data_IF_410922105295
#
_entry.id   IF_410922105295
#
_cell.length_a   1.000
_cell.length_b   1.000
_cell.length_c   1.000
_cell.angle_alpha   90.00
_cell.angle_beta   90.00
_cell.angle_gamma   90.00
#
_symmetry.space_group_name_H-M   'P 1'
#
loop_
_entity.id
_entity.type
_entity.pdbx_description
1 polymer ?
#
# COMPACT_ATOMS: atom_id res chain seq x y z
N UNK A 1 22.93 -2.82 -8.55
CA UNK A 1 23.13 -4.05 -7.61
C UNK A 1 22.60 -4.55 -6.51
N UNK A 2 21.29 -5.65 -6.53
CA UNK A 2 20.73 -5.96 -5.27
C UNK A 2 21.59 -6.76 -4.13
N UNK A 3 21.07 -5.67 -2.88
CA UNK A 3 21.83 -5.73 -1.68
C UNK A 3 21.30 -6.68 -0.87
N UNK A 4 22.14 -7.58 -0.96
CA UNK A 4 21.66 -9.17 0.29
C UNK A 4 21.77 -8.46 1.48
N UNK A 5 20.41 -8.84 2.01
CA UNK A 5 20.15 -8.26 3.68
C UNK A 5 21.12 -9.29 4.45
N UNK A 6 21.53 -9.05 5.64
CA UNK A 6 21.60 -9.85 6.73
C UNK A 6 20.42 -10.47 7.63
N UNK A 7 20.54 -11.25 8.41
CA UNK A 7 19.38 -11.89 9.24
C UNK A 7 18.96 -10.45 9.86
N UNK A 8 20.19 -10.48 10.99
CA UNK A 8 19.44 -8.90 11.72
C UNK A 8 18.65 -7.54 10.77
N UNK A 9 18.92 -7.34 9.43
CA UNK A 9 18.44 -6.37 8.59
C UNK A 9 17.11 -7.15 8.02
N UNK A 10 16.81 -8.62 7.98
CA UNK A 10 15.39 -9.04 8.05
C UNK A 10 14.84 -8.78 9.04
N UNK A 11 15.19 -8.93 10.02
CA UNK A 11 14.35 -8.73 11.69
C UNK A 11 13.74 -7.17 11.50
N UNK A 12 15.12 -6.26 11.46
CA UNK A 12 14.57 -4.86 11.60
C UNK A 12 13.25 -4.30 10.61
N UNK A 13 13.72 -5.23 8.89
CA UNK A 13 12.60 -5.27 8.11
C UNK A 13 11.14 -5.68 8.91
N UNK A 14 11.08 -6.19 9.33
CA UNK A 14 9.95 -7.20 9.53
C UNK A 14 9.47 -6.55 11.00
N UNK A 15 9.63 -5.94 11.29
CA UNK A 15 9.62 -4.83 12.54
C UNK A 15 8.84 -3.54 11.68
N UNK A 16 9.88 -3.22 10.93
CA UNK A 16 8.96 -1.99 10.13
C UNK A 16 7.66 -2.14 9.17
N UNK A 17 7.86 -3.47 8.30
CA UNK A 17 6.90 -3.71 7.78
C UNK A 17 5.35 -3.93 9.22
N UNK A 18 5.72 -4.55 10.05
CA UNK A 18 4.69 -4.99 10.98
C UNK A 18 3.66 -3.65 11.48
N UNK A 19 4.55 -2.67 11.45
CA UNK A 19 4.13 -1.25 11.95
C UNK A 19 3.08 -1.05 10.99
N UNK A 20 3.86 -1.05 9.88
CA UNK A 20 2.77 -0.54 8.48
C UNK A 20 1.58 -1.29 8.74
N UNK A 21 1.50 -2.43 8.75
CA UNK A 21 0.33 -3.05 8.84
C UNK A 21 -0.92 -2.85 10.28
N UNK A 22 0.33 -2.92 11.07
CA UNK A 22 -0.76 -2.23 12.31
C UNK A 22 -1.66 -0.74 12.08
N UNK A 23 -0.36 0.40 11.27
CA UNK A 23 -1.46 1.22 10.87
C UNK A 23 -2.14 1.23 10.20
N UNK A 24 -2.32 0.63 8.78
CA UNK A 24 -2.65 -0.03 7.72
C UNK A 24 -4.82 -0.56 8.85
N UNK A 25 -4.11 -1.25 9.53
CA UNK A 25 -5.22 -1.68 10.63
C UNK A 25 -5.70 -0.77 11.66
N UNK A 26 -4.81 0.60 11.79
CA UNK A 26 -5.63 1.48 12.85
C UNK A 26 -6.76 2.40 11.69
N UNK A 27 -5.95 2.41 10.73
CA UNK A 27 -6.82 3.22 9.44
C UNK A 27 -7.93 2.95 9.28
N UNK A 28 -8.01 1.39 9.23
CA UNK A 28 -9.34 0.38 8.50
C UNK A 28 -10.93 0.81 10.05
N UNK A 29 -10.59 1.43 10.88
CA UNK A 29 -10.94 1.75 12.05
C UNK A 29 -12.07 2.68 11.58
N UNK A 30 -11.55 4.09 10.77
CA UNK A 30 -11.62 5.11 10.43
C UNK A 30 -12.18 5.82 8.85
N UNK A 31 -12.29 4.81 8.54
CA UNK A 31 -12.49 4.18 7.02
C UNK A 31 -14.09 4.84 6.83
N UNK A 32 -14.61 5.81 7.01
CA UNK A 32 -16.16 5.66 6.68
C UNK A 32 -16.78 6.84 5.81
N UNK A 33 -18.14 7.07 5.45
CA UNK A 33 -18.81 8.11 4.67
C UNK A 33 -18.21 9.07 5.79
N UNK A 34 -18.06 10.28 5.04
CA UNK A 34 -17.73 11.57 5.23
C UNK A 34 -16.49 11.89 6.06
N UNK A 35 -15.57 11.14 5.92
CA UNK A 35 -14.02 10.98 6.57
C UNK A 35 -13.43 11.39 5.50
N UNK A 36 -12.72 12.71 5.46
CA UNK A 36 -11.77 13.33 4.43
C UNK A 36 -10.36 12.72 4.41
N UNK A 37 -9.80 12.47 3.32
CA UNK A 37 -7.81 11.67 3.44
C UNK A 37 -7.53 12.38 4.77
N UNK A 38 -7.86 13.77 4.41
CA UNK A 38 -6.21 14.54 5.48
C UNK A 38 -6.43 13.93 6.82
N UNK A 39 -8.33 13.70 7.25
CA UNK A 39 -8.20 13.05 8.69
C UNK A 39 -7.10 11.96 8.51
N UNK A 40 -7.56 10.74 7.71
CA UNK A 40 -6.59 9.35 7.67
C UNK A 40 -5.45 10.11 7.63
N UNK A 41 -5.13 10.93 6.70
CA UNK A 41 -3.29 11.24 6.97
C UNK A 41 -2.67 11.57 8.35
N UNK A 42 -3.55 12.47 9.36
CA UNK A 42 -3.23 12.77 10.52
C UNK A 42 -3.19 11.77 11.76
N UNK A 43 -4.13 10.61 11.20
CA UNK A 43 -4.18 9.46 11.94
C UNK A 43 -3.19 8.66 12.02
N UNK A 44 -2.50 8.53 10.68
CA UNK A 44 -1.59 7.79 9.77
C UNK A 44 -0.33 8.24 11.08
N UNK A 45 -0.48 9.07 10.62
CA UNK A 45 0.84 10.18 11.06
C UNK A 45 1.55 9.97 12.30
N UNK A 46 0.38 10.43 13.10
CA UNK A 46 0.26 9.86 14.73
C UNK A 46 0.81 8.60 15.67
N UNK A 47 -0.02 7.62 14.80
CA UNK A 47 -0.03 6.61 15.18
C UNK A 47 1.48 6.31 14.23
N UNK A 48 1.96 6.10 13.36
CA UNK A 48 3.36 5.97 13.04
C UNK A 48 4.31 6.39 14.20
N UNK A 49 4.22 7.87 14.25
CA UNK A 49 5.20 8.55 15.43
C UNK A 49 5.13 7.78 17.02
N UNK A 50 3.71 8.04 16.89
CA UNK A 50 3.57 7.17 19.02
C UNK A 50 4.35 5.43 18.71
N UNK A 51 4.82 4.79 17.76
CA UNK A 51 5.22 3.89 17.58
C UNK A 51 6.87 3.49 17.25
N UNK A 52 7.28 5.06 17.76
CA UNK A 52 8.79 5.24 17.23
C UNK A 52 9.35 5.61 16.22
N UNK A 53 8.48 5.46 15.10
CA UNK A 53 9.20 5.15 13.31
C UNK A 53 8.60 6.91 13.02
N UNK A 54 9.12 7.07 11.66
CA UNK A 54 8.48 8.22 11.02
C UNK A 54 7.71 7.97 9.63
N UNK A 55 6.52 8.86 9.08
CA UNK A 55 6.39 8.61 7.65
C UNK A 55 7.65 8.65 6.57
N UNK A 56 7.62 7.51 5.66
CA UNK A 56 8.42 7.20 4.96
C UNK A 56 7.79 8.30 3.16
N UNK A 57 7.13 8.90 3.21
CA UNK A 57 6.26 9.32 1.89
C UNK A 57 6.55 10.91 2.28
N UNK A 58 6.65 11.02 3.57
CA UNK A 58 6.54 12.76 4.01
C UNK A 58 7.59 13.41 4.17
N UNK A 59 7.75 14.32 2.54
CA UNK A 59 8.98 15.11 2.01
C UNK A 59 10.11 13.94 0.81
N UNK A 60 9.14 12.87 0.71
CA UNK A 60 9.91 12.51 -0.52
C UNK A 60 9.95 12.64 -1.46
N UNK A 61 10.50 13.17 -2.57
CA UNK A 61 10.49 13.88 -3.84
C UNK A 61 9.66 15.07 -3.50
N UNK A 62 9.41 15.82 -2.69
CA UNK A 62 8.51 16.86 -2.45
C UNK A 62 6.81 16.76 -1.78
N UNK A 63 6.49 15.00 -1.62
CA UNK A 63 5.33 14.65 -1.18
C UNK A 63 4.80 15.41 0.24
N UNK A 64 3.93 15.76 0.28
CA UNK A 64 3.65 16.85 1.32
C UNK A 64 3.05 16.00 2.08
N UNK A 65 2.56 14.89 2.25
CA UNK A 65 2.10 13.81 3.52
C UNK A 65 2.67 12.63 3.76
N UNK A 66 1.69 11.84 4.87
CA UNK A 66 2.53 10.75 5.51
C UNK A 66 1.97 9.47 4.83
N UNK A 67 1.00 9.33 4.07
CA UNK A 67 0.37 8.38 3.30
C UNK A 67 -0.02 8.82 2.02
N UNK A 68 -0.12 8.13 0.96
CA UNK A 68 -1.47 8.18 0.08
C UNK A 68 -2.32 7.64 0.05
N UNK A 69 -3.16 8.57 -0.73
CA UNK A 69 -5.01 8.35 -0.24
C UNK A 69 -5.55 8.69 -1.91
N UNK A 70 -6.14 7.17 -2.32
CA UNK A 70 -5.60 7.18 -4.02
C UNK A 70 -7.46 6.46 -3.63
N UNK A 71 -8.41 7.49 -4.30
CA UNK A 71 -10.02 7.33 -4.06
C UNK A 71 -10.38 6.74 -5.52
N UNK A 72 -10.95 5.69 -5.75
CA UNK A 72 -11.48 5.58 -7.03
C UNK A 72 -10.79 5.10 -8.24
N UNK A 73 -10.52 5.88 -9.55
CA UNK A 73 -10.07 6.09 -10.63
C UNK A 73 -8.44 6.43 -10.02
N UNK A 74 -8.29 6.95 -9.07
CA UNK A 74 -6.60 7.52 -8.50
C UNK A 74 -5.82 5.92 -8.56
N UNK A 75 -4.92 5.80 -9.25
CA UNK A 75 -4.32 4.19 -10.21
C UNK A 75 -3.31 4.52 -8.38
N UNK A 76 -2.43 5.42 -7.98
CA UNK A 76 -1.51 5.28 -6.77
C UNK A 76 -1.28 6.81 -6.73
N UNK A 77 -0.47 7.25 -5.71
CA UNK A 77 -0.19 8.58 -4.99
C UNK A 77 -0.98 9.71 -5.04
N UNK A 78 -2.09 9.33 -4.50
CA UNK A 78 -3.55 10.18 -4.29
C UNK A 78 -3.21 11.24 -2.92
N UNK A 79 -2.71 12.32 -3.10
CA UNK A 79 -2.64 12.93 -2.27
C UNK A 79 -3.57 13.88 -1.12
N UNK A 80 -3.59 13.49 0.34
CA UNK A 80 -4.30 13.51 1.14
C UNK A 80 -5.04 15.23 1.41
N UNK A 81 -6.53 15.46 1.44
CA UNK A 81 -7.05 16.73 1.14
C UNK A 81 -8.25 16.50 1.85
N UNK A 82 -8.20 17.58 2.40
CA UNK A 82 -9.35 17.97 3.35
C UNK A 82 -10.82 18.34 2.36
N UNK A 83 -10.62 18.41 1.12
CA UNK A 83 -11.46 18.64 0.01
C UNK A 83 -12.13 17.21 -0.75
N UNK A 84 -11.24 16.04 -0.21
CA UNK A 84 -11.88 14.84 -0.85
C UNK A 84 -11.85 13.89 0.76
N UNK A 85 -13.14 14.20 0.62
CA UNK A 85 -14.44 13.39 1.45
C UNK A 85 -15.09 11.96 1.05
N UNK A 86 -14.63 10.98 1.38
CA UNK A 86 -15.38 9.55 1.36
C UNK A 86 -16.63 9.35 1.23
N UNK A 87 -17.50 9.34 -0.11
CA UNK A 87 -18.60 8.52 -0.01
C UNK A 87 -19.05 7.31 0.07
N UNK A 88 -20.55 6.54 0.81
CA UNK A 88 -21.33 5.16 0.33
C UNK A 88 -20.83 4.99 -0.85
N UNK A 89 -19.88 3.45 -1.11
CA UNK A 89 -19.71 2.77 -1.91
C UNK A 89 -18.52 3.53 -3.16
N UNK A 90 -17.35 4.51 -2.41
CA UNK A 90 -16.35 4.29 -2.55
C UNK A 90 -15.20 3.34 -2.03
N UNK A 91 -14.29 3.20 -2.77
CA UNK A 91 -12.80 2.65 -2.81
C UNK A 91 -11.73 3.42 -2.41
N UNK A 92 -11.10 3.03 -1.41
CA UNK A 92 -9.94 3.92 -1.07
C UNK A 92 -8.51 3.51 -0.56
N UNK A 93 -7.60 3.00 -1.77
CA UNK A 93 -6.19 2.41 -1.81
C UNK A 93 -5.26 3.12 -0.85
N UNK A 94 -5.36 2.75 0.51
CA UNK A 94 -3.99 4.05 1.20
C UNK A 94 -2.78 3.13 0.77
N UNK A 95 -1.83 3.54 0.47
CA UNK A 95 -0.46 3.52 0.45
C UNK A 95 -0.04 3.91 2.06
N UNK A 96 0.90 3.31 2.59
CA UNK A 96 1.85 3.30 3.45
C UNK A 96 3.21 3.16 4.20
N UNK A 97 4.23 3.99 4.21
CA UNK A 97 5.86 3.42 4.60
C UNK A 97 5.97 4.19 5.53
N UNK A 98 7.20 3.16 6.41
CA UNK A 98 7.54 3.78 7.91
C UNK A 98 9.23 4.00 7.67
N UNK A 99 9.80 4.49 8.34
CA UNK A 99 10.99 4.86 8.30
C UNK A 99 11.13 3.99 9.98
N UNK A 100 11.61 2.99 10.67
CA UNK A 100 11.67 2.65 11.71
C UNK A 100 13.08 1.83 12.12
N UNK A 101 14.07 2.63 12.73
CA UNK A 101 15.64 1.74 13.51
C UNK A 101 16.20 1.62 11.68
N UNK A 102 16.00 3.22 11.17
CA UNK A 102 16.92 3.33 9.86
C UNK A 102 16.45 2.20 8.77
N UNK A 103 14.95 1.16 9.09
CA UNK A 103 14.98 0.77 8.25
C UNK A 103 13.07 1.19 7.45
N UNK A 104 12.92 0.75 5.87
CA UNK A 104 11.66 1.33 5.38
C UNK A 104 10.72 -0.07 5.68
N UNK A 105 9.61 0.42 6.28
CA UNK A 105 8.80 -0.73 5.99
C UNK A 105 7.40 -0.12 4.60
N UNK A 106 7.17 -0.60 3.84
CA UNK A 106 6.24 -0.67 3.08
C UNK A 106 4.84 -1.61 2.42
N UNK A 107 3.75 -0.91 2.34
CA UNK A 107 2.26 -1.90 1.82
C UNK A 107 1.25 -0.82 1.73
N UNK A 108 0.52 -1.51 0.41
CA UNK A 108 -0.82 -0.58 0.18
C UNK A 108 -2.23 -1.57 0.38
N UNK A 109 -3.51 -1.01 1.16
CA UNK A 109 -3.91 -1.56 0.93
C UNK A 109 -5.55 -0.89 0.56
N UNK A 110 -6.79 -1.88 0.01
CA UNK A 110 -7.70 -1.13 -0.45
C UNK A 110 -9.10 -1.04 0.36
N UNK A 111 -9.32 -0.38 0.70
CA UNK A 111 -10.48 -0.77 1.37
C UNK A 111 -11.76 -0.03 0.75
N UNK A 112 -13.14 -0.71 1.30
CA UNK A 112 -14.80 -0.26 0.78
C UNK A 112 -14.85 0.76 2.05
N UNK A 113 -15.58 1.89 1.56
CA UNK A 113 -16.08 2.97 2.38
C UNK A 113 -17.79 2.65 2.24
N UNK A 114 -18.31 1.62 3.42
CA UNK A 114 -19.03 1.30 3.40
C UNK A 114 -19.73 0.29 2.76
N UNK A 115 -20.98 0.23 1.86
CA UNK A 115 -21.21 -1.02 1.00
C UNK A 115 -20.82 -0.52 -0.62
N UNK A 116 -20.06 -1.39 -1.13
CA UNK A 116 -19.31 -1.11 -2.73
C UNK A 116 -20.62 -2.18 -3.90
N UNK A 117 -20.36 -1.61 -4.53
CA UNK A 117 -21.09 -2.56 -5.71
C UNK A 117 -20.24 -4.08 -6.06
N UNK A 118 -21.50 -4.82 -6.13
CA UNK A 118 -20.66 -6.51 -6.35
C UNK A 118 -19.67 -6.31 -7.21
N UNK A 119 -19.47 -5.53 -8.54
CA UNK A 119 -18.45 -5.72 -9.64
C UNK A 119 -16.64 -4.78 -8.92
N UNK A 120 -17.00 -3.93 -7.80
CA UNK A 120 -15.85 -3.34 -7.13
C UNK A 120 -15.49 -4.74 -6.21
N UNK A 121 -16.12 -5.23 -5.23
CA UNK A 121 -15.73 -6.35 -4.51
C UNK A 121 -15.35 -7.41 -5.32
N UNK A 122 -15.61 -7.40 -6.67
CA UNK A 122 -14.60 -8.74 -7.61
C UNK A 122 -13.42 -7.80 -8.12
N UNK A 123 -13.14 -6.58 -8.80
CA UNK A 123 -12.17 -6.37 -9.03
C UNK A 123 -10.98 -6.22 -7.89
N UNK A 124 -11.75 -5.68 -5.91
CA UNK A 124 -10.71 -5.69 -5.14
C UNK A 124 -10.02 -7.39 -4.79
N UNK A 125 -11.27 -8.16 -4.66
CA UNK A 125 -10.76 -9.68 -4.62
C UNK A 125 -9.74 -10.34 -5.58
N UNK A 126 -10.09 -10.13 -6.97
CA UNK A 126 -9.38 -10.27 -8.43
C UNK A 126 -7.60 -9.46 -7.68
N UNK A 127 -7.48 -8.53 -7.73
CA UNK A 127 -6.37 -7.62 -7.16
C UNK A 127 -5.63 -7.70 -5.77
N UNK A 128 -6.39 -8.32 -4.70
CA UNK A 128 -5.62 -9.55 -3.81
C UNK A 128 -5.37 -10.34 -4.43
N UNK A 129 -6.24 -11.47 -4.81
CA UNK A 129 -5.50 -12.89 -5.64
C UNK A 129 -4.18 -13.37 -6.56
N UNK A 130 -4.40 -11.75 -7.20
CA UNK A 130 -3.31 -11.50 -8.16
C UNK A 130 -2.15 -11.49 -7.22
N UNK A 131 -1.97 -10.66 -6.47
CA UNK A 131 -0.73 -10.02 -5.25
C UNK A 131 -0.15 -11.71 -5.00
N UNK A 132 -1.37 -12.45 -4.49
CA UNK A 132 -0.17 -14.13 -3.71
C UNK A 132 -0.13 -14.57 -4.51
N UNK A 133 -0.51 -15.01 -5.83
CA UNK A 133 -0.32 -15.27 -6.95
C UNK A 133 1.49 -14.87 -7.42
N UNK A 134 1.11 -13.95 -7.33
CA UNK A 134 2.83 -12.95 -7.75
C UNK A 134 3.61 -13.49 -6.48
N UNK A 135 3.22 -13.16 -5.42
CA UNK A 135 4.40 -13.98 -4.54
C UNK A 135 4.66 -14.96 -4.45
N UNK A 136 3.76 -16.21 -5.04
CA UNK A 136 4.23 -17.39 -4.78
C UNK A 136 5.89 -17.61 -5.93
N UNK A 137 5.35 -16.80 -6.95
CA UNK A 137 6.41 -17.00 -7.94
C UNK A 137 7.65 -16.02 -7.36
N UNK A 138 7.79 -15.18 -6.41
CA UNK A 138 8.89 -14.61 -5.24
C UNK A 138 9.66 -15.59 -4.89
N UNK A 139 10.16 -16.59 -5.30
CA UNK A 139 10.71 -17.69 -4.94
C UNK A 139 12.67 -17.81 -5.31
N UNK A 140 13.68 -18.31 -4.60
CA UNK A 140 14.67 -18.79 -5.58
C UNK A 140 14.88 -19.38 -7.04
N UNK A 141 15.38 -18.67 -7.95
CA UNK A 141 15.78 -19.63 -8.73
C UNK A 141 14.70 -18.89 -9.85
N UNK A 142 13.47 -18.36 -9.86
CA UNK A 142 12.45 -17.47 -10.36
C UNK A 142 13.36 -15.82 -10.86
N UNK A 143 12.37 -15.14 -12.01
CA UNK A 143 13.13 -13.99 -12.26
C UNK A 143 11.78 -13.07 -11.82
N UNK A 144 11.83 -11.40 -11.83
CA UNK A 144 10.92 -10.95 -11.73
C UNK A 144 9.89 -10.74 -13.05
N UNK A 145 10.20 -11.12 -14.13
CA UNK A 145 9.42 -11.42 -15.16
C UNK A 145 7.92 -12.80 -15.03
N UNK A 146 8.64 -13.76 -13.76
CA UNK A 146 7.66 -14.88 -13.46
C UNK A 146 6.60 -14.29 -12.96
N UNK A 147 7.09 -13.49 -11.93
CA UNK A 147 5.65 -12.62 -11.14
C UNK A 147 5.31 -11.78 -11.89
N UNK A 148 5.56 -10.46 -12.75
CA UNK A 148 4.79 -10.02 -13.61
C UNK A 148 3.13 -10.60 -14.33
N UNK A 149 4.22 -11.80 -14.96
CA UNK A 149 3.47 -12.94 -15.50
C UNK A 149 2.29 -13.41 -15.07
N UNK A 150 2.20 -14.04 -13.63
CA UNK A 150 1.54 -14.69 -12.96
C UNK A 150 0.45 -13.51 -12.68
N UNK A 151 0.54 -12.21 -12.66
CA UNK A 151 -0.26 -11.24 -12.23
C UNK A 151 -1.04 -10.76 -13.13
N UNK A 152 -0.48 -10.82 -14.44
CA UNK A 152 -0.87 -10.48 -15.88
C UNK A 152 -1.80 -10.87 -16.13
N UNK A 153 -1.57 -12.39 -16.92
CA UNK A 153 -2.01 -13.48 -16.97
C UNK A 153 -3.46 -13.52 -15.87
N UNK A 154 -3.05 -13.42 -14.66
CA UNK A 154 -4.28 -13.66 -13.63
C UNK A 154 -5.64 -12.29 -14.09
N UNK A 155 -5.18 -11.82 -14.08
CA UNK A 155 -5.95 -10.23 -14.29
C UNK A 155 -6.34 -10.46 -15.31
N UNK A 156 -5.97 -10.01 -16.98
CA UNK A 156 -6.40 -10.09 -17.81
C UNK A 156 -7.08 -11.70 -18.38
N UNK A 157 -7.06 -12.57 -17.26
CA UNK A 157 -8.38 -14.03 -17.74
C UNK A 157 -9.64 -13.31 -16.82
N UNK A 158 -9.74 -12.46 -16.00
CA UNK A 158 -10.68 -11.88 -15.16
C UNK A 158 -11.53 -10.33 -16.09
N UNK A 159 -11.01 -10.26 -17.13
CA UNK A 159 -10.96 -8.93 -17.79
C UNK A 159 -10.51 -7.25 -17.51
N UNK A 160 -9.89 -7.26 -16.75
CA UNK A 160 -9.24 -6.13 -16.08
C UNK A 160 -7.45 -6.17 -16.87
N UNK A 161 -7.22 -5.24 -16.74
CA UNK A 161 -5.98 -4.61 -17.37
C UNK A 161 -4.83 -4.45 -16.44
N UNK A 162 -3.50 -4.22 -16.44
CA UNK A 162 -2.94 -4.00 -15.74
C UNK A 162 -1.81 -2.70 -15.62
N UNK A 163 -1.87 -1.85 -14.96
CA UNK A 163 -1.01 -0.34 -15.01
C UNK A 163 0.44 -0.73 -15.42
N UNK A 164 0.98 -0.07 -16.22
CA UNK A 164 2.60 -0.25 -16.67
C UNK A 164 3.14 1.40 -16.85
N UNK A 165 2.73 2.22 -16.22
CA UNK A 165 3.86 3.55 -16.09
C UNK A 165 4.32 2.78 -14.79
N UNK A 166 3.89 2.51 -13.67
CA UNK A 166 4.21 2.09 -12.42
C UNK A 166 4.60 0.63 -11.65
N UNK A 167 5.91 0.56 -11.36
CA UNK A 167 5.98 -1.11 -11.16
C UNK A 167 6.59 -1.15 -9.42
N UNK A 168 6.61 -2.51 -9.11
CA UNK A 168 7.43 -2.46 -7.33
C UNK A 168 8.45 -2.10 -7.34
N UNK A 169 9.45 -2.20 -6.03
CA UNK A 169 10.44 -1.46 -6.03
C UNK A 169 11.19 -2.30 -4.96
N UNK A 170 12.47 -2.43 -4.72
CA UNK A 170 13.44 -3.49 -3.29
C UNK A 170 13.20 -2.09 -2.59
N UNK A 171 12.70 -2.26 -1.38
CA UNK A 171 13.13 -1.51 -0.17
C UNK A 171 14.34 -2.14 0.93
N UNK A 172 14.72 -1.31 2.05
CA UNK A 172 15.67 -1.77 2.99
C UNK A 172 16.34 -0.32 3.59
N UNK A 173 17.22 0.36 4.10
CA UNK A 173 17.56 1.71 4.47
C UNK A 173 17.02 2.61 3.79
N UNK A 174 16.61 2.26 2.73
CA UNK A 174 16.22 3.45 2.00
C UNK A 174 14.70 2.78 1.02
N UNK A 175 14.19 3.69 0.35
CA UNK A 175 12.73 3.89 -0.59
C UNK A 175 14.11 3.54 -1.95
#
# INVERSE_FOLDING_TARGET
MIYLKTDEEIELMRAANQLVGKTLGELAKHIAPGVNTLQLDKIAEEFIRDNGAVPAFLGYGGFPNSICASVNEQVVHGIPSSKTILKEGDVISVDCGTVLNGFVGDSAYTFCVGEVDPKVKALLKTTKESLYLGIQHAIEGKRLGDISHAVQFYCESKGYSVVRELVGHGIGRKM
#
